data_IF_002117358176
#
_entry.id   IF_002117358176
#
_cell.length_a   1.000
_cell.length_b   1.000
_cell.length_c   1.000
_cell.angle_alpha   90.00
_cell.angle_beta   90.00
_cell.angle_gamma   90.00
#
_symmetry.space_group_name_H-M   'P 1'
#
loop_
_entity.id
_entity.type
_entity.pdbx_description
1 polymer ?
2 polymer ?
3 water ?
#
# COMPACT_ATOMS: atom_id res chain seq x y z
N UNK A 1 12.04 5.80 -23.08
CA UNK A 1 12.93 5.07 -23.99
C UNK A 1 13.17 3.63 -23.47
N UNK A 2 14.04 3.46 -22.44
CA UNK A 2 14.28 2.15 -21.82
C UNK A 2 13.03 1.79 -21.02
N UNK A 3 12.54 0.56 -21.18
CA UNK A 3 11.38 0.10 -20.45
C UNK A 3 11.46 -1.39 -20.11
N UNK A 4 11.12 -1.78 -18.86
CA UNK A 4 11.00 -3.18 -18.42
C UNK A 4 9.53 -3.40 -18.07
N UNK A 5 8.95 -4.50 -18.53
CA UNK A 5 7.52 -4.79 -18.36
C UNK A 5 7.26 -6.26 -17.98
N UNK A 6 6.66 -6.43 -16.79
CA UNK A 6 6.28 -7.72 -16.21
C UNK A 6 4.95 -8.15 -16.77
N UNK A 7 4.77 -9.44 -16.94
CA UNK A 7 3.51 -10.02 -17.37
C UNK A 7 3.45 -11.42 -16.82
N UNK A 8 2.22 -11.89 -16.65
CA UNK A 8 1.96 -13.24 -16.15
C UNK A 8 0.63 -13.32 -15.45
N UNK A 9 0.23 -14.55 -15.04
CA UNK A 9 -1.05 -14.71 -14.33
C UNK A 9 -0.98 -13.98 -13.00
N UNK A 10 -1.97 -13.12 -12.75
CA UNK A 10 -2.07 -12.34 -11.52
C UNK A 10 -2.70 -13.04 -10.35
N UNK A 11 -3.07 -14.33 -10.55
CA UNK A 11 -3.71 -15.22 -9.58
C UNK A 11 -3.18 -16.65 -9.80
N UNK A 12 -2.70 -17.29 -8.71
CA UNK A 12 -2.08 -18.63 -8.67
C UNK A 12 -2.63 -19.38 -7.43
N UNK A 13 -2.90 -20.68 -7.55
CA UNK A 13 -3.42 -21.47 -6.42
C UNK A 13 -2.26 -21.96 -5.55
N UNK A 14 -2.40 -22.04 -4.19
CA UNK A 14 -1.28 -22.57 -3.36
C UNK A 14 -0.84 -23.94 -3.85
N UNK A 15 0.47 -24.24 -3.73
CA UNK A 15 1.12 -25.48 -4.19
C UNK A 15 1.51 -25.41 -5.69
N UNK A 16 0.81 -24.58 -6.49
CA UNK A 16 1.13 -24.40 -7.90
C UNK A 16 2.40 -23.54 -8.04
N UNK A 17 2.85 -23.25 -9.26
CA UNK A 17 4.06 -22.43 -9.38
C UNK A 17 3.81 -21.15 -10.17
N UNK A 18 4.35 -19.99 -9.68
CA UNK A 18 4.19 -18.76 -10.44
C UNK A 18 5.32 -18.60 -11.46
N UNK A 19 4.93 -18.15 -12.65
CA UNK A 19 5.83 -17.86 -13.76
C UNK A 19 5.60 -16.42 -14.23
N UNK A 20 6.64 -15.60 -14.16
CA UNK A 20 6.56 -14.22 -14.65
C UNK A 20 7.61 -14.00 -15.74
N UNK A 21 7.28 -13.10 -16.66
CA UNK A 21 8.09 -12.72 -17.79
C UNK A 21 8.38 -11.24 -17.74
N UNK A 22 9.63 -10.87 -18.02
CA UNK A 22 10.01 -9.46 -18.14
C UNK A 22 10.39 -9.22 -19.61
N UNK A 23 9.71 -8.27 -20.28
CA UNK A 23 10.05 -7.92 -21.65
C UNK A 23 10.81 -6.58 -21.62
N UNK A 24 12.07 -6.62 -22.08
CA UNK A 24 12.95 -5.46 -22.09
C UNK A 24 12.94 -4.85 -23.48
N UNK A 25 12.89 -3.52 -23.56
CA UNK A 25 13.03 -2.73 -24.79
C UNK A 25 13.92 -1.55 -24.41
N UNK A 26 14.76 -1.11 -25.35
CA UNK A 26 15.67 0.02 -25.18
C UNK A 26 17.12 -0.39 -25.28
N UNK A 27 17.40 -1.64 -24.88
CA UNK A 27 18.73 -2.22 -24.85
C UNK A 27 18.66 -3.70 -24.61
N UNK A 28 19.75 -4.39 -24.92
CA UNK A 28 19.82 -5.84 -24.81
C UNK A 28 19.98 -6.30 -23.37
N UNK A 29 19.36 -7.44 -22.99
CA UNK A 29 19.52 -8.08 -21.67
C UNK A 29 20.94 -8.70 -21.54
N UNK A 30 21.69 -8.55 -22.62
CA UNK A 30 23.04 -9.02 -22.83
C UNK A 30 24.03 -7.88 -22.45
N UNK A 31 23.49 -6.71 -22.00
CA UNK A 31 24.24 -5.54 -21.53
C UNK A 31 24.51 -5.71 -20.04
N UNK A 32 25.69 -5.29 -19.53
CA UNK A 32 25.94 -5.45 -18.08
C UNK A 32 24.98 -4.62 -17.19
N UNK A 33 24.70 -5.04 -15.94
CA UNK A 33 25.26 -6.20 -15.29
C UNK A 33 24.23 -7.28 -14.88
N UNK A 34 23.27 -6.90 -14.02
CA UNK A 34 22.29 -7.80 -13.41
C UNK A 34 20.88 -7.53 -13.84
N UNK A 35 20.11 -8.61 -13.98
CA UNK A 35 18.73 -8.63 -14.42
C UNK A 35 18.02 -9.37 -13.31
N UNK A 36 17.44 -8.57 -12.39
CA UNK A 36 16.85 -8.94 -11.11
C UNK A 36 15.35 -9.06 -11.09
N UNK A 37 14.85 -9.87 -10.14
CA UNK A 37 13.44 -10.00 -9.74
C UNK A 37 13.45 -9.61 -8.28
N UNK A 38 12.54 -8.71 -7.92
CA UNK A 38 12.33 -8.14 -6.59
C UNK A 38 10.84 -8.29 -6.33
N UNK A 39 10.45 -8.31 -5.06
CA UNK A 39 9.03 -8.34 -4.71
C UNK A 39 8.74 -7.45 -3.50
N UNK A 40 7.53 -6.89 -3.46
CA UNK A 40 7.05 -6.04 -2.39
C UNK A 40 5.80 -6.68 -1.81
N UNK A 41 5.93 -7.17 -0.57
CA UNK A 41 4.85 -7.82 0.17
C UNK A 41 3.72 -6.82 0.45
N UNK A 42 2.46 -7.29 0.69
CA UNK A 42 1.32 -6.37 0.92
C UNK A 42 1.61 -5.28 1.95
N UNK A 43 1.41 -4.03 1.54
CA UNK A 43 1.73 -2.86 2.36
C UNK A 43 3.02 -3.15 3.12
N UNK A 44 4.18 -3.27 2.40
CA UNK A 44 5.31 -3.75 3.14
C UNK A 44 6.71 -3.63 2.53
N UNK A 45 7.52 -4.57 3.01
CA UNK A 45 8.90 -4.78 2.81
C UNK A 45 9.17 -5.34 1.44
N UNK A 46 10.38 -4.96 0.95
CA UNK A 46 10.92 -5.32 -0.33
C UNK A 46 11.92 -6.41 -0.05
N UNK A 47 11.93 -7.43 -0.89
CA UNK A 47 12.86 -8.55 -0.81
C UNK A 47 13.44 -8.77 -2.21
N UNK A 48 14.78 -8.84 -2.33
CA UNK A 48 15.45 -9.17 -3.59
C UNK A 48 15.43 -10.72 -3.72
N UNK A 49 14.86 -11.24 -4.80
CA UNK A 49 14.74 -12.67 -5.02
C UNK A 49 15.98 -13.32 -5.71
N UNK A 50 16.48 -12.66 -6.73
CA UNK A 50 17.64 -13.15 -7.45
C UNK A 50 17.90 -12.37 -8.70
N UNK A 51 18.97 -12.70 -9.40
CA UNK A 51 19.29 -12.10 -10.69
C UNK A 51 20.00 -13.07 -11.64
N UNK A 52 19.93 -12.74 -12.94
CA UNK A 52 20.65 -13.40 -14.02
C UNK A 52 21.59 -12.33 -14.56
N UNK A 53 22.89 -12.63 -14.66
CA UNK A 53 23.88 -11.68 -15.19
C UNK A 53 23.75 -11.53 -16.74
N UNK A 54 24.47 -10.54 -17.30
CA UNK A 54 24.53 -10.29 -18.74
C UNK A 54 25.14 -11.48 -19.51
N UNK A 55 25.74 -12.45 -18.77
CA UNK A 55 26.39 -13.65 -19.31
C UNK A 55 25.61 -14.94 -19.01
N UNK A 56 24.40 -14.82 -18.48
CA UNK A 56 23.53 -15.96 -18.22
C UNK A 56 23.71 -16.71 -16.91
N UNK A 57 24.64 -16.27 -16.04
CA UNK A 57 24.80 -16.95 -14.75
C UNK A 57 23.89 -16.32 -13.66
N UNK A 58 23.27 -17.17 -12.82
CA UNK A 58 22.33 -16.74 -11.78
C UNK A 58 22.88 -16.69 -10.35
N UNK A 59 22.26 -15.86 -9.51
CA UNK A 59 22.57 -15.68 -8.10
C UNK A 59 21.20 -15.55 -7.42
N UNK A 60 20.92 -16.35 -6.36
CA UNK A 60 19.63 -16.27 -5.70
C UNK A 60 19.70 -15.93 -4.23
N UNK A 61 18.54 -15.61 -3.65
CA UNK A 61 18.40 -15.36 -2.22
C UNK A 61 18.47 -16.77 -1.61
N UNK A 62 19.40 -17.06 -0.65
CA UNK A 62 19.52 -18.44 -0.15
C UNK A 62 18.20 -19.06 0.36
N UNK A 63 17.24 -18.27 0.87
CA UNK A 63 15.95 -18.76 1.33
C UNK A 63 15.05 -19.25 0.19
N UNK A 64 15.16 -18.60 -0.99
CA UNK A 64 14.37 -18.87 -2.18
C UNK A 64 14.97 -19.97 -3.01
N UNK A 65 16.32 -20.06 -3.01
CA UNK A 65 17.10 -21.10 -3.73
C UNK A 65 16.50 -22.43 -3.29
N UNK A 66 15.98 -23.22 -4.26
CA UNK A 66 15.29 -24.54 -4.13
C UNK A 66 13.90 -24.47 -4.73
N UNK A 67 13.27 -23.29 -4.64
CA UNK A 67 11.96 -23.02 -5.21
C UNK A 67 12.07 -22.08 -6.42
N UNK A 68 13.21 -21.39 -6.57
CA UNK A 68 13.37 -20.37 -7.58
C UNK A 68 14.25 -20.79 -8.78
N UNK A 69 13.87 -20.27 -9.97
CA UNK A 69 14.57 -20.44 -11.23
C UNK A 69 14.42 -19.12 -12.05
N UNK A 70 15.55 -18.53 -12.47
CA UNK A 70 15.58 -17.32 -13.33
C UNK A 70 16.32 -17.72 -14.62
N UNK A 71 15.61 -17.68 -15.75
CA UNK A 71 16.13 -18.02 -17.08
C UNK A 71 15.94 -16.80 -17.98
N UNK A 72 16.39 -16.90 -19.24
CA UNK A 72 16.26 -15.81 -20.20
C UNK A 72 16.13 -16.33 -21.60
N UNK A 73 15.76 -15.42 -22.51
CA UNK A 73 15.67 -15.61 -23.94
C UNK A 73 16.25 -14.33 -24.57
N UNK A 74 17.51 -14.45 -24.96
CA UNK A 74 18.31 -13.40 -25.54
C UNK A 74 17.72 -12.97 -26.92
N UNK A 75 17.12 -13.90 -27.67
CA UNK A 75 16.49 -13.63 -28.96
C UNK A 75 15.27 -12.74 -28.78
N UNK A 76 14.41 -13.10 -27.81
CA UNK A 76 13.18 -12.38 -27.46
C UNK A 76 13.45 -11.15 -26.55
N UNK A 77 14.68 -10.98 -26.02
CA UNK A 77 15.07 -9.89 -25.10
C UNK A 77 14.19 -9.89 -23.82
N UNK A 78 14.01 -11.07 -23.26
CA UNK A 78 13.16 -11.35 -22.13
C UNK A 78 13.90 -12.21 -21.14
N UNK A 79 13.59 -12.04 -19.84
CA UNK A 79 14.08 -12.90 -18.77
C UNK A 79 12.88 -13.34 -17.93
N UNK A 80 13.01 -14.48 -17.26
CA UNK A 80 11.89 -15.13 -16.59
C UNK A 80 12.10 -15.48 -15.14
N UNK A 81 11.00 -15.48 -14.39
CA UNK A 81 10.96 -15.92 -12.99
C UNK A 81 10.02 -17.13 -12.86
N UNK A 82 10.49 -18.18 -12.22
CA UNK A 82 9.70 -19.36 -11.84
C UNK A 82 9.89 -19.55 -10.35
N UNK A 83 8.79 -19.55 -9.59
CA UNK A 83 8.78 -19.75 -8.13
C UNK A 83 7.77 -20.88 -7.84
N UNK A 84 8.29 -21.99 -7.30
CA UNK A 84 7.62 -23.28 -7.16
C UNK A 84 6.51 -23.45 -6.10
N UNK A 85 6.77 -24.04 -4.94
CA UNK A 85 5.69 -24.42 -4.03
C UNK A 85 5.04 -23.23 -3.34
N UNK A 86 4.23 -22.48 -4.12
CA UNK A 86 3.66 -21.21 -3.67
C UNK A 86 2.69 -21.40 -2.50
N UNK A 87 2.67 -20.38 -1.67
CA UNK A 87 1.95 -20.25 -0.42
C UNK A 87 1.27 -18.92 -0.44
N UNK A 88 0.23 -18.80 0.35
CA UNK A 88 -0.54 -17.57 0.53
C UNK A 88 0.45 -16.39 0.82
N UNK A 89 1.59 -16.69 1.48
CA UNK A 89 2.67 -15.79 1.85
C UNK A 89 3.51 -15.27 0.65
N UNK A 90 3.32 -15.84 -0.55
CA UNK A 90 4.00 -15.37 -1.75
C UNK A 90 3.19 -14.28 -2.51
N UNK A 91 2.06 -13.83 -1.95
CA UNK A 91 1.19 -12.78 -2.50
C UNK A 91 1.96 -11.47 -2.36
N UNK A 92 2.37 -10.88 -3.48
CA UNK A 92 3.20 -9.68 -3.50
C UNK A 92 3.17 -9.02 -4.87
N UNK A 93 3.72 -7.81 -4.98
CA UNK A 93 3.91 -7.13 -6.26
C UNK A 93 5.34 -7.55 -6.67
N UNK A 94 5.45 -8.12 -7.86
CA UNK A 94 6.70 -8.62 -8.39
C UNK A 94 7.22 -7.63 -9.42
N UNK A 95 8.49 -7.21 -9.27
CA UNK A 95 9.10 -6.25 -10.18
C UNK A 95 10.34 -6.83 -10.83
N UNK A 96 10.51 -6.53 -12.12
CA UNK A 96 11.73 -6.89 -12.81
C UNK A 96 12.58 -5.63 -12.89
N UNK A 97 13.86 -5.80 -12.68
CA UNK A 97 14.76 -4.68 -12.52
C UNK A 97 16.10 -4.96 -13.17
N UNK A 98 16.75 -3.94 -13.76
CA UNK A 98 18.08 -4.06 -14.35
C UNK A 98 19.07 -3.20 -13.54
N UNK A 99 20.38 -3.54 -13.54
CA UNK A 99 21.43 -2.77 -12.85
C UNK A 99 22.75 -2.77 -13.63
N UNK A 100 23.32 -1.59 -13.80
CA UNK A 100 24.61 -1.38 -14.46
C UNK A 100 25.26 -0.06 -14.07
N UNK A 101 26.25 0.41 -14.86
CA UNK A 101 26.95 1.68 -14.56
C UNK A 101 26.08 2.91 -14.72
N UNK A 102 24.92 2.77 -15.36
CA UNK A 102 23.95 3.85 -15.59
C UNK A 102 23.06 3.99 -14.37
N UNK A 103 23.10 2.97 -13.50
CA UNK A 103 22.26 2.89 -12.32
C UNK A 103 21.32 1.72 -12.45
N UNK A 104 20.00 1.98 -12.46
CA UNK A 104 19.00 0.93 -12.50
C UNK A 104 17.69 1.37 -13.12
N UNK A 105 16.99 0.43 -13.79
CA UNK A 105 15.66 0.63 -14.34
C UNK A 105 14.77 -0.43 -13.72
N UNK A 106 13.48 -0.14 -13.57
CA UNK A 106 12.55 -1.13 -13.00
C UNK A 106 11.28 -1.21 -13.82
N UNK A 107 10.50 -2.25 -13.55
CA UNK A 107 9.17 -2.39 -14.11
C UNK A 107 8.17 -1.67 -13.23
N UNK A 108 6.91 -1.61 -13.69
CA UNK A 108 5.85 -0.97 -12.93
C UNK A 108 5.36 -1.91 -11.81
N UNK A 109 5.63 -3.20 -11.98
CA UNK A 109 5.25 -4.24 -11.06
C UNK A 109 3.96 -4.91 -11.49
N UNK A 110 3.83 -6.18 -11.16
CA UNK A 110 2.66 -7.00 -11.42
C UNK A 110 2.24 -7.61 -10.04
N UNK A 111 0.96 -7.45 -9.64
CA UNK A 111 0.51 -8.05 -8.40
C UNK A 111 0.17 -9.52 -8.67
N UNK A 112 0.67 -10.43 -7.83
CA UNK A 112 0.40 -11.86 -7.95
C UNK A 112 -0.25 -12.25 -6.65
N UNK A 113 -1.53 -12.66 -6.72
CA UNK A 113 -2.28 -13.09 -5.54
C UNK A 113 -2.20 -14.61 -5.47
N UNK A 114 -1.78 -15.17 -4.33
CA UNK A 114 -1.74 -16.60 -4.11
C UNK A 114 -2.94 -16.99 -3.21
N UNK A 115 -3.99 -17.55 -3.83
CA UNK A 115 -5.21 -17.93 -3.11
C UNK A 115 -5.94 -19.12 -3.71
N UNK A 116 -6.66 -19.83 -2.83
CA UNK A 116 -7.50 -20.97 -3.20
C UNK A 116 -8.96 -20.50 -3.43
N UNK A 117 -9.23 -19.18 -3.25
CA UNK A 117 -10.56 -18.55 -3.35
C UNK A 117 -11.07 -18.44 -4.78
N UNK A 118 -12.40 -18.37 -4.95
CA UNK A 118 -13.01 -18.28 -6.27
C UNK A 118 -13.62 -16.91 -6.51
N UNK A 119 -13.57 -16.45 -7.74
CA UNK A 119 -14.06 -15.13 -8.12
C UNK A 119 -15.46 -14.86 -7.55
N UNK A 120 -15.52 -13.90 -6.62
CA UNK A 120 -16.72 -13.49 -5.93
C UNK A 120 -16.99 -12.03 -6.21
N UNK A 121 -18.21 -11.69 -6.69
CA UNK A 121 -18.54 -10.26 -6.86
C UNK A 121 -18.71 -9.55 -5.50
N UNK A 122 -18.51 -8.21 -5.42
CA UNK A 122 -18.71 -7.54 -4.12
C UNK A 122 -20.19 -7.29 -3.84
N UNK A 123 -20.51 -7.09 -2.55
CA UNK A 123 -21.84 -6.71 -2.12
C UNK A 123 -21.64 -5.24 -1.80
N UNK A 124 -22.41 -4.38 -2.45
CA UNK A 124 -22.24 -2.93 -2.27
C UNK A 124 -23.35 -2.38 -1.44
N UNK A 125 -23.02 -1.86 -0.25
CA UNK A 125 -24.03 -1.33 0.66
C UNK A 125 -24.01 0.15 0.81
N UNK A 126 -25.17 0.81 0.67
CA UNK A 126 -25.19 2.26 0.82
C UNK A 126 -25.18 2.63 2.29
N UNK A 127 -24.30 3.56 2.71
CA UNK A 127 -24.25 3.97 4.10
C UNK A 127 -24.74 5.39 4.28
N UNK A 128 -25.99 5.54 4.73
CA UNK A 128 -26.63 6.81 5.08
C UNK A 128 -26.62 7.01 6.62
N UNK A 129 -26.61 8.28 7.13
CA UNK A 129 -26.62 8.47 8.60
C UNK A 129 -27.93 8.00 9.25
N UNK A 130 -27.86 7.61 10.53
CA UNK A 130 -28.99 7.14 11.32
C UNK A 130 -30.15 8.11 11.46
N UNK A 137 -24.25 21.09 8.92
CA UNK A 137 -23.72 21.87 7.80
C UNK A 137 -23.05 21.00 6.72
N UNK A 138 -22.24 20.02 7.14
CA UNK A 138 -21.59 19.05 6.25
C UNK A 138 -22.16 17.68 6.63
N UNK A 139 -22.36 16.82 5.65
CA UNK A 139 -22.88 15.47 5.88
C UNK A 139 -21.91 14.45 5.27
N UNK A 140 -21.60 13.36 6.02
CA UNK A 140 -20.75 12.27 5.53
C UNK A 140 -21.62 11.08 5.14
N UNK A 141 -21.36 10.51 3.96
CA UNK A 141 -22.05 9.32 3.46
C UNK A 141 -20.99 8.27 3.21
N UNK A 142 -21.40 7.02 3.19
CA UNK A 142 -20.47 5.93 2.97
C UNK A 142 -20.95 4.86 2.03
N UNK A 143 -20.06 3.91 1.76
CA UNK A 143 -20.29 2.79 0.88
C UNK A 143 -19.47 1.63 1.40
N UNK A 144 -20.11 0.47 1.63
CA UNK A 144 -19.36 -0.71 2.06
C UNK A 144 -19.30 -1.75 0.92
N UNK A 145 -18.09 -2.02 0.42
CA UNK A 145 -17.81 -2.94 -0.69
C UNK A 145 -17.24 -4.17 0.00
N UNK A 146 -18.11 -5.15 0.31
CA UNK A 146 -17.81 -6.32 1.14
C UNK A 146 -17.80 -7.67 0.38
N UNK A 147 -16.85 -8.51 0.75
CA UNK A 147 -16.66 -9.85 0.23
C UNK A 147 -16.42 -10.07 -1.24
N UNK A 148 -15.37 -9.46 -1.81
CA UNK A 148 -15.06 -9.71 -3.23
C UNK A 148 -13.73 -10.42 -3.37
N UNK A 149 -13.49 -10.99 -4.55
CA UNK A 149 -12.23 -11.66 -4.88
C UNK A 149 -12.08 -11.79 -6.40
N UNK A 150 -10.88 -11.45 -6.97
CA UNK A 150 -9.66 -10.96 -6.30
C UNK A 150 -9.62 -9.44 -6.30
N UNK A 151 -8.47 -8.85 -5.98
CA UNK A 151 -8.29 -7.40 -6.04
C UNK A 151 -8.05 -7.08 -7.53
N UNK A 152 -8.51 -5.97 -8.09
CA UNK A 152 -9.13 -4.80 -7.45
C UNK A 152 -10.60 -4.52 -7.81
N UNK A 153 -11.12 -3.46 -7.19
CA UNK A 153 -12.42 -2.84 -7.44
C UNK A 153 -12.10 -1.37 -7.73
N UNK A 154 -13.05 -0.62 -8.30
CA UNK A 154 -12.84 0.81 -8.51
C UNK A 154 -14.08 1.51 -7.95
N UNK A 155 -13.90 2.37 -6.96
CA UNK A 155 -14.98 3.10 -6.30
C UNK A 155 -14.90 4.57 -6.69
N UNK A 156 -16.03 5.09 -7.18
CA UNK A 156 -16.18 6.51 -7.55
C UNK A 156 -17.50 6.95 -6.96
N UNK A 157 -17.71 8.25 -6.90
CA UNK A 157 -18.94 8.86 -6.41
C UNK A 157 -19.42 9.83 -7.48
N UNK A 158 -20.67 9.64 -7.94
CA UNK A 158 -21.31 10.42 -9.01
C UNK A 158 -20.49 10.36 -10.33
N UNK A 159 -20.06 9.12 -10.67
CA UNK A 159 -19.29 8.72 -11.86
C UNK A 159 -17.91 9.41 -12.02
N UNK A 160 -17.50 10.16 -11.00
CA UNK A 160 -16.22 10.86 -10.97
C UNK A 160 -16.39 12.34 -10.66
N UNK A 161 -17.62 12.85 -10.81
CA UNK A 161 -17.95 14.25 -10.59
C UNK A 161 -18.01 14.68 -9.11
N UNK A 162 -17.47 13.88 -8.15
CA UNK A 162 -17.50 14.27 -6.74
C UNK A 162 -16.11 14.48 -6.12
N UNK A 163 -15.16 13.53 -6.30
CA UNK A 163 -13.72 13.52 -5.94
C UNK A 163 -13.22 14.31 -4.67
N UNK A 164 -13.55 15.60 -4.54
CA UNK A 164 -13.18 16.58 -3.51
C UNK A 164 -13.07 16.03 -2.06
N UNK A 165 -14.23 15.77 -1.42
CA UNK A 165 -14.29 15.25 -0.05
C UNK A 165 -14.46 13.74 0.04
N UNK A 166 -13.74 12.98 -0.81
CA UNK A 166 -13.79 11.53 -0.89
C UNK A 166 -12.59 10.86 -0.21
N UNK A 167 -12.85 9.77 0.54
CA UNK A 167 -11.82 8.95 1.16
C UNK A 167 -12.07 7.50 0.80
N UNK A 168 -11.21 6.88 0.00
CA UNK A 168 -11.38 5.46 -0.34
C UNK A 168 -10.33 4.71 0.47
N UNK A 169 -10.78 3.71 1.24
CA UNK A 169 -9.90 3.00 2.17
C UNK A 169 -9.34 1.73 1.60
N UNK A 170 -8.04 1.43 1.86
CA UNK A 170 -7.45 0.20 1.33
C UNK A 170 -8.27 -1.04 1.71
N UNK A 171 -8.25 -2.08 0.88
CA UNK A 171 -9.01 -3.29 1.20
C UNK A 171 -8.36 -4.12 2.29
N UNK A 172 -9.16 -4.59 3.24
CA UNK A 172 -8.70 -5.50 4.29
C UNK A 172 -9.09 -6.92 3.88
N UNK A 173 -8.20 -7.88 4.08
CA UNK A 173 -8.44 -9.28 3.71
C UNK A 173 -8.92 -10.12 4.89
N UNK A 174 -10.17 -10.57 4.81
CA UNK A 174 -10.81 -11.44 5.81
C UNK A 174 -12.05 -12.10 5.18
N UNK A 175 -12.08 -13.41 5.05
CA UNK A 175 -11.06 -14.42 5.29
C UNK A 175 -11.20 -15.18 3.96
N UNK A 176 -10.21 -14.93 3.10
CA UNK A 176 -10.07 -15.29 1.69
C UNK A 176 -10.77 -14.24 0.82
N UNK A 177 -11.62 -13.39 1.42
CA UNK A 177 -12.31 -12.29 0.74
C UNK A 177 -11.88 -10.88 1.20
N UNK A 178 -11.90 -9.90 0.28
CA UNK A 178 -11.52 -8.51 0.56
C UNK A 178 -12.75 -7.66 0.83
N UNK A 179 -12.55 -6.63 1.65
CA UNK A 179 -13.58 -5.66 1.96
C UNK A 179 -12.97 -4.25 1.99
N UNK A 180 -13.69 -3.26 1.47
CA UNK A 180 -13.27 -1.87 1.58
C UNK A 180 -14.47 -0.96 1.75
N UNK A 181 -14.21 0.25 2.26
CA UNK A 181 -15.21 1.30 2.46
C UNK A 181 -14.73 2.57 1.80
N UNK A 182 -15.68 3.45 1.53
CA UNK A 182 -15.42 4.75 0.95
C UNK A 182 -16.37 5.74 1.58
N UNK A 183 -15.91 6.97 1.79
CA UNK A 183 -16.80 8.00 2.34
C UNK A 183 -16.73 9.24 1.46
N UNK A 184 -17.79 10.05 1.52
CA UNK A 184 -17.93 11.31 0.80
C UNK A 184 -18.56 12.32 1.74
N UNK A 185 -17.97 13.51 1.82
CA UNK A 185 -18.53 14.50 2.73
C UNK A 185 -18.92 15.69 1.86
N UNK A 186 -20.23 15.93 1.79
CA UNK A 186 -20.86 16.96 0.96
C UNK A 186 -21.60 17.97 1.87
N UNK A 187 -21.92 19.21 1.40
CA UNK A 187 -22.70 20.13 2.25
C UNK A 187 -24.13 19.59 2.47
N UNK A 188 -24.73 19.85 3.65
CA UNK A 188 -26.08 19.42 4.02
C UNK A 188 -27.14 19.95 3.04
N UNK A 189 -26.89 21.13 2.42
CA UNK A 189 -27.74 21.76 1.41
C UNK A 189 -27.83 20.89 0.13
N UNK A 190 -26.78 20.09 -0.13
CA UNK A 190 -26.59 19.21 -1.27
C UNK A 190 -27.29 17.83 -1.11
N UNK A 191 -27.41 17.27 0.13
CA UNK A 191 -28.03 15.94 0.33
C UNK A 191 -29.10 15.96 1.46
N UNK A 192 -30.28 15.31 1.28
CA UNK A 192 -30.72 14.47 0.14
C UNK A 192 -31.27 15.19 -1.09
N UNK A 193 -31.27 16.57 -1.11
CA UNK A 193 -31.76 17.42 -2.23
C UNK A 193 -31.24 16.98 -3.60
N UNK A 194 -29.93 16.69 -3.69
CA UNK A 194 -29.28 16.19 -4.89
C UNK A 194 -28.90 14.72 -4.71
N UNK A 195 -28.65 14.03 -5.82
CA UNK A 195 -28.32 12.62 -5.84
C UNK A 195 -26.84 12.37 -5.59
N UNK A 196 -26.54 11.51 -4.58
CA UNK A 196 -25.20 11.03 -4.29
C UNK A 196 -25.26 9.52 -4.56
N UNK A 197 -24.44 9.04 -5.50
CA UNK A 197 -24.39 7.65 -5.90
C UNK A 197 -22.97 7.10 -5.77
N UNK A 198 -22.89 5.84 -5.36
CA UNK A 198 -21.66 5.10 -5.18
C UNK A 198 -21.52 4.17 -6.37
N UNK A 199 -20.44 4.32 -7.14
CA UNK A 199 -20.21 3.48 -8.31
C UNK A 199 -19.08 2.54 -8.04
N UNK A 200 -19.38 1.25 -8.09
CA UNK A 200 -18.41 0.18 -7.81
C UNK A 200 -18.31 -0.72 -9.04
N UNK A 201 -17.08 -1.01 -9.48
CA UNK A 201 -16.81 -1.91 -10.62
C UNK A 201 -15.81 -2.98 -10.18
N UNK A 202 -16.08 -4.26 -10.51
CA UNK A 202 -15.16 -5.37 -10.16
C UNK A 202 -14.80 -6.14 -11.46
N UNK A 203 -13.76 -5.66 -12.21
CA UNK A 203 -13.38 -6.29 -13.49
C UNK A 203 -13.40 -7.82 -13.57
N UNK A 204 -12.87 -8.49 -12.55
CA UNK A 204 -12.76 -9.95 -12.46
C UNK A 204 -14.07 -10.71 -12.56
N UNK A 205 -15.18 -10.09 -12.19
CA UNK A 205 -16.49 -10.74 -12.24
C UNK A 205 -17.48 -9.94 -13.09
N UNK A 206 -16.96 -9.00 -13.91
CA UNK A 206 -17.73 -8.14 -14.82
C UNK A 206 -18.92 -7.46 -14.11
N UNK A 207 -18.68 -7.04 -12.84
CA UNK A 207 -19.61 -6.37 -11.94
C UNK A 207 -19.46 -4.86 -12.13
N UNK A 208 -20.59 -4.15 -12.17
CA UNK A 208 -20.66 -2.70 -12.31
C UNK A 208 -21.97 -2.30 -11.63
N UNK A 209 -21.90 -1.98 -10.33
CA UNK A 209 -23.02 -1.61 -9.47
C UNK A 209 -23.04 -0.09 -9.20
N UNK A 210 -24.24 0.49 -9.15
CA UNK A 210 -24.49 1.88 -8.83
C UNK A 210 -25.45 1.85 -7.64
N UNK A 211 -25.08 2.50 -6.53
CA UNK A 211 -25.90 2.47 -5.35
C UNK A 211 -26.22 3.87 -4.88
N UNK A 212 -27.52 4.23 -4.88
CA UNK A 212 -27.97 5.57 -4.48
C UNK A 212 -28.03 5.64 -2.95
N UNK A 213 -27.50 6.72 -2.39
CA UNK A 213 -27.51 6.93 -0.95
C UNK A 213 -28.80 7.65 -0.63
N UNK A 214 -29.71 6.92 -0.03
CA UNK A 214 -31.06 7.35 0.30
C UNK A 214 -31.20 7.51 1.82
N UNK A 215 -31.89 8.55 2.35
CA UNK A 215 -32.11 8.62 3.81
C UNK A 215 -32.90 7.41 4.34
N UNK A 216 -32.67 7.08 5.61
CA UNK A 216 -33.37 5.97 6.26
C UNK A 216 -34.78 6.38 6.64
N UNK B 1 23.31 -12.56 6.50
CA UNK B 1 22.63 -11.47 5.81
C UNK B 1 22.99 -10.08 6.43
N UNK B 2 23.26 -9.08 5.57
CA UNK B 2 23.54 -7.71 5.99
C UNK B 2 22.20 -7.10 6.38
N UNK B 3 22.11 -6.53 7.59
CA UNK B 3 20.88 -5.89 8.02
C UNK B 3 21.07 -4.39 7.87
N UNK B 4 20.09 -3.75 7.20
CA UNK B 4 20.10 -2.32 7.01
C UNK B 4 19.06 -1.67 7.93
N UNK B 5 19.55 -0.79 8.83
CA UNK B 5 18.75 -0.10 9.85
C UNK B 5 18.62 1.36 9.47
N UNK B 6 17.37 1.79 9.22
CA UNK B 6 17.04 3.16 8.84
C UNK B 6 16.59 4.00 10.03
N UNK B 7 17.16 5.22 10.15
CA UNK B 7 16.87 6.21 11.18
C UNK B 7 16.56 7.57 10.49
N UNK B 8 15.35 8.14 10.68
CA UNK B 8 14.20 7.60 11.41
C UNK B 8 13.32 6.74 10.48
N UNK B 9 12.15 6.26 10.96
CA UNK B 9 11.22 5.53 10.10
C UNK B 9 10.08 6.45 9.62
N UNK B 10 9.87 7.56 10.33
CA UNK B 10 8.90 8.60 10.04
C UNK B 10 9.67 9.91 10.13
N UNK B 11 9.61 10.74 9.10
CA UNK B 11 10.31 11.99 9.11
C UNK B 11 9.34 13.13 8.80
N UNK B 12 8.82 13.86 9.79
CA UNK B 12 7.93 14.98 9.45
C UNK B 12 8.77 16.21 9.09
N UNK B 13 8.46 16.82 7.95
CA UNK B 13 9.18 18.01 7.46
C UNK B 13 8.19 19.02 6.96
N UNK B 14 8.60 20.30 6.85
CA UNK B 14 7.83 21.38 6.24
C UNK B 14 8.47 21.62 4.88
N UNK B 15 7.66 22.00 3.87
CA UNK B 15 8.09 22.28 2.50
C UNK B 15 9.21 23.33 2.54
N UNK B 16 10.34 23.02 1.90
CA UNK B 16 11.50 23.89 1.83
C UNK B 16 12.55 23.60 2.88
N UNK B 17 12.23 22.71 3.83
CA UNK B 17 13.22 22.36 4.87
C UNK B 17 14.20 21.29 4.40
N UNK B 18 15.29 21.17 5.13
CA UNK B 18 16.32 20.17 4.95
C UNK B 18 15.78 18.84 5.54
N UNK B 19 16.27 17.71 5.06
CA UNK B 19 15.87 16.39 5.55
C UNK B 19 17.02 15.45 5.40
N UNK B 20 17.25 14.64 6.40
CA UNK B 20 18.34 13.69 6.37
C UNK B 20 17.85 12.33 6.91
N UNK B 21 18.10 11.24 6.15
CA UNK B 21 17.76 9.85 6.47
C UNK B 21 19.07 9.10 6.59
N UNK B 22 19.22 8.28 7.64
CA UNK B 22 20.45 7.52 7.88
C UNK B 22 20.22 6.01 7.68
N UNK B 23 21.19 5.31 7.12
CA UNK B 23 21.15 3.87 6.85
C UNK B 23 22.39 3.27 7.48
N UNK B 24 22.20 2.39 8.47
CA UNK B 24 23.30 1.76 9.18
C UNK B 24 23.38 0.30 8.84
N UNK B 25 24.55 -0.10 8.39
CA UNK B 25 24.89 -1.44 7.99
C UNK B 25 25.28 -2.28 9.21
N UNK B 26 24.79 -3.52 9.27
CA UNK B 26 25.16 -4.40 10.38
C UNK B 26 26.59 -4.94 10.21
N UNK B 27 27.17 -4.77 9.01
CA UNK B 27 28.54 -5.18 8.62
C UNK B 27 28.98 -4.41 7.36
N UNK B 28 30.27 -4.43 7.02
CA UNK B 28 30.87 -3.76 5.86
C UNK B 28 30.15 -4.12 4.55
N UNK B 29 29.90 -3.12 3.70
CA UNK B 29 29.24 -3.36 2.42
C UNK B 29 30.17 -2.95 1.26
N UNK B 30 31.43 -3.40 1.37
CA UNK B 30 32.48 -3.18 0.38
C UNK B 30 32.59 -4.51 -0.37
N UNK B 31 32.28 -4.48 -1.68
CA UNK B 31 32.30 -5.65 -2.54
C UNK B 31 33.75 -6.06 -2.84
N UNK B 32 33.95 -7.35 -3.16
CA UNK B 32 35.23 -7.98 -3.51
C UNK B 32 36.09 -7.17 -4.50
N UNK B 33 35.45 -6.26 -5.29
CA UNK B 33 36.11 -5.39 -6.28
C UNK B 33 36.48 -4.00 -5.76
N UNK B 34 36.10 -3.68 -4.52
CA UNK B 34 36.42 -2.41 -3.87
C UNK B 34 35.30 -1.38 -3.84
N UNK B 35 34.25 -1.57 -4.66
CA UNK B 35 33.11 -0.66 -4.72
C UNK B 35 32.07 -0.94 -3.63
N UNK B 36 31.33 0.11 -3.23
CA UNK B 36 30.24 0.02 -2.25
C UNK B 36 28.93 0.18 -3.00
N UNK B 37 28.18 -0.91 -3.10
CA UNK B 37 26.90 -0.90 -3.80
C UNK B 37 25.76 -0.55 -2.85
N UNK B 38 25.77 0.71 -2.40
CA UNK B 38 24.78 1.30 -1.52
C UNK B 38 23.92 2.27 -2.35
N UNK B 39 22.59 1.99 -2.39
CA UNK B 39 21.62 2.74 -3.16
C UNK B 39 20.47 3.27 -2.32
N UNK B 40 19.83 4.32 -2.81
CA UNK B 40 18.66 4.91 -2.20
C UNK B 40 17.56 4.96 -3.23
N UNK B 41 16.40 4.39 -2.88
CA UNK B 41 15.19 4.37 -3.71
C UNK B 41 14.14 5.26 -3.12
N UNK B 42 13.31 5.83 -3.95
CA UNK B 42 12.18 6.57 -3.46
C UNK B 42 10.94 5.92 -4.06
N UNK B 43 9.96 5.58 -3.23
CA UNK B 43 8.71 5.00 -3.70
C UNK B 43 7.55 5.96 -3.44
N UNK B 44 7.07 6.63 -4.51
CA UNK B 44 5.93 7.53 -4.40
C UNK B 44 4.63 6.68 -4.30
N UNK B 45 3.57 7.16 -3.59
CA UNK B 45 2.34 6.34 -3.48
C UNK B 45 1.72 5.99 -4.84
N UNK B 46 1.30 4.73 -4.98
CA UNK B 46 0.72 4.22 -6.23
C UNK B 46 1.75 3.85 -7.28
N UNK B 47 3.05 4.21 -7.05
CA UNK B 47 4.16 3.93 -7.96
C UNK B 47 5.15 2.89 -7.42
N UNK B 48 6.07 2.46 -8.28
CA UNK B 48 7.10 1.48 -7.97
C UNK B 48 8.33 2.22 -7.37
N UNK B 49 9.24 1.55 -6.61
CA UNK B 49 10.43 2.28 -6.12
C UNK B 49 11.31 2.72 -7.30
N UNK B 50 11.83 3.94 -7.25
CA UNK B 50 12.72 4.42 -8.32
C UNK B 50 14.04 4.90 -7.72
N UNK B 51 15.16 4.54 -8.38
CA UNK B 51 16.51 4.88 -7.96
C UNK B 51 16.74 6.39 -7.93
N UNK B 52 17.40 6.84 -6.87
CA UNK B 52 17.79 8.23 -6.67
C UNK B 52 19.31 8.30 -6.77
N UNK B 53 20.00 7.57 -5.88
CA UNK B 53 21.43 7.54 -5.67
C UNK B 53 21.91 6.10 -5.76
N UNK B 54 23.08 5.86 -6.36
CA UNK B 54 23.69 4.54 -6.41
C UNK B 54 25.18 4.68 -6.20
N UNK B 55 25.84 3.57 -5.82
CA UNK B 55 27.27 3.57 -5.52
C UNK B 55 27.62 4.69 -4.52
N UNK B 56 26.77 4.81 -3.45
CA UNK B 56 26.80 5.73 -2.30
C UNK B 56 26.42 7.19 -2.64
N UNK B 57 27.02 7.78 -3.68
CA UNK B 57 26.88 9.22 -3.92
C UNK B 57 26.57 9.65 -5.35
N UNK B 58 26.47 8.70 -6.29
CA UNK B 58 26.19 9.00 -7.69
C UNK B 58 24.72 9.12 -7.92
N UNK B 59 24.27 10.33 -8.32
CA UNK B 59 22.87 10.59 -8.65
C UNK B 59 22.50 9.87 -9.94
N UNK B 60 21.26 9.41 -10.04
CA UNK B 60 20.77 8.76 -11.23
C UNK B 60 20.23 9.86 -12.20
N UNK B 61 19.99 9.47 -13.46
CA UNK B 61 19.46 10.34 -14.52
C UNK B 61 18.15 10.94 -14.06
N UNK B 62 18.06 12.25 -14.21
CA UNK B 62 16.86 13.02 -13.88
C UNK B 62 16.64 13.32 -12.41
N UNK B 63 17.59 12.94 -11.54
CA UNK B 63 17.47 13.18 -10.11
C UNK B 63 18.01 14.55 -9.79
N UNK B 64 17.18 15.42 -9.12
CA UNK B 64 17.64 16.78 -8.76
C UNK B 64 18.89 16.81 -7.87
N UNK B 65 19.54 17.98 -7.79
CA UNK B 65 20.78 18.17 -7.03
C UNK B 65 20.53 18.38 -5.54
N UNK B 66 19.25 18.60 -5.16
CA UNK B 66 18.85 18.69 -3.76
C UNK B 66 19.08 17.33 -3.03
N UNK B 67 19.09 16.22 -3.80
CA UNK B 67 19.36 14.89 -3.29
C UNK B 67 20.84 14.60 -3.41
N UNK B 68 21.47 14.29 -2.29
CA UNK B 68 22.86 13.90 -2.23
C UNK B 68 22.91 12.69 -1.28
N UNK B 69 23.97 11.92 -1.39
CA UNK B 69 24.18 10.75 -0.57
C UNK B 69 25.63 10.67 -0.14
N UNK B 70 25.87 10.21 1.06
CA UNK B 70 27.22 10.10 1.60
C UNK B 70 27.29 8.91 2.50
N UNK B 71 28.47 8.67 3.05
CA UNK B 71 28.70 7.57 3.97
C UNK B 71 29.97 6.81 3.73
N UNK B 72 30.33 5.94 4.68
CA UNK B 72 31.50 5.03 4.64
C UNK B 72 31.44 4.01 5.79
N UNK B 73 31.95 2.83 5.48
CA UNK B 73 32.01 1.72 6.41
C UNK B 73 30.65 1.12 6.60
N UNK B 74 29.98 1.58 7.64
CA UNK B 74 28.66 1.09 8.01
C UNK B 74 27.60 2.21 8.18
N UNK B 75 27.94 3.47 7.96
CA UNK B 75 26.98 4.56 8.10
C UNK B 75 26.85 5.39 6.81
N UNK B 76 25.65 5.40 6.25
CA UNK B 76 25.37 6.10 5.00
C UNK B 76 24.22 7.05 5.23
N UNK B 77 24.24 8.20 4.57
CA UNK B 77 23.25 9.23 4.76
C UNK B 77 22.72 9.76 3.43
N UNK B 78 21.40 9.98 3.37
CA UNK B 78 20.73 10.61 2.26
C UNK B 78 20.28 11.98 2.76
N UNK B 79 20.64 13.03 2.02
CA UNK B 79 20.26 14.37 2.38
C UNK B 79 19.41 14.94 1.26
N UNK B 80 18.37 15.69 1.64
CA UNK B 80 17.47 16.45 0.76
C UNK B 80 17.59 17.88 1.29
N UNK B 81 18.37 18.74 0.62
CA UNK B 81 18.62 20.12 1.03
C UNK B 81 17.37 20.98 1.21
N UNK B 82 16.34 20.77 0.35
CA UNK B 82 15.14 21.58 0.34
C UNK B 82 14.02 20.67 -0.11
N UNK B 83 13.10 20.33 0.80
CA UNK B 83 12.02 19.39 0.50
C UNK B 83 10.94 20.02 -0.36
N UNK B 84 10.63 19.36 -1.50
CA UNK B 84 9.57 19.71 -2.43
C UNK B 84 8.45 18.68 -2.24
N UNK B 85 7.21 19.03 -2.59
CA UNK B 85 6.03 18.15 -2.42
C UNK B 85 6.09 16.87 -3.25
N UNK B 86 6.79 16.90 -4.39
CA UNK B 86 6.94 15.72 -5.22
C UNK B 86 7.85 14.66 -4.54
N UNK B 87 8.72 15.12 -3.57
CA UNK B 87 9.65 14.28 -2.80
C UNK B 87 9.03 13.35 -1.75
N UNK B 88 7.76 13.53 -1.38
CA UNK B 88 7.11 12.69 -0.37
C UNK B 88 6.88 11.27 -0.85
N UNK B 89 7.10 10.33 0.07
CA UNK B 89 6.99 8.90 -0.18
C UNK B 89 7.85 8.13 0.80
N UNK B 90 8.19 6.90 0.44
CA UNK B 90 9.01 6.06 1.31
C UNK B 90 10.44 5.90 0.71
N UNK B 91 11.48 6.22 1.49
CA UNK B 91 12.88 6.14 1.07
C UNK B 91 13.50 4.86 1.62
N UNK B 92 14.06 4.05 0.71
CA UNK B 92 14.71 2.79 1.06
C UNK B 92 16.17 2.84 0.76
N UNK B 93 17.03 2.32 1.66
CA UNK B 93 18.42 2.11 1.32
C UNK B 93 18.52 0.66 0.92
N UNK B 94 19.47 0.36 0.06
CA UNK B 94 19.64 -0.99 -0.43
C UNK B 94 21.10 -1.28 -0.56
N UNK B 95 21.51 -2.50 -0.25
CA UNK B 95 22.88 -2.93 -0.45
C UNK B 95 22.93 -4.09 -1.48
N UNK B 96 23.78 -3.92 -2.49
CA UNK B 96 24.01 -4.92 -3.54
C UNK B 96 25.41 -5.50 -3.48
N UNK B 97 26.13 -5.23 -2.36
CA UNK B 97 27.49 -5.67 -2.11
C UNK B 97 27.62 -7.12 -1.77
N UNK B 98 26.79 -7.65 -0.85
CA UNK B 98 26.86 -9.05 -0.45
C UNK B 98 25.53 -9.74 -0.61
N UNK B 99 25.55 -11.00 -1.06
CA UNK B 99 24.38 -11.86 -1.25
C UNK B 99 23.95 -12.45 0.09
N UNK B 100 22.64 -12.41 0.46
CA UNK B 100 21.50 -11.83 -0.29
C UNK B 100 21.50 -10.30 -0.26
N UNK B 101 21.09 -9.69 -1.38
CA UNK B 101 20.97 -8.24 -1.53
C UNK B 101 19.76 -7.84 -0.65
N UNK B 102 19.96 -6.90 0.25
CA UNK B 102 18.95 -6.53 1.23
C UNK B 102 18.54 -5.05 1.15
N UNK B 103 17.32 -4.73 1.69
CA UNK B 103 16.74 -3.38 1.79
C UNK B 103 16.48 -3.04 3.25
N UNK B 104 16.49 -1.75 3.58
CA UNK B 104 16.04 -1.24 4.87
C UNK B 104 14.51 -1.33 4.94
N UNK B 105 13.92 -0.90 6.08
CA UNK B 105 12.47 -0.95 6.29
C UNK B 105 11.72 0.14 5.57
N UNK B 106 12.40 1.20 5.17
CA UNK B 106 11.80 2.35 4.51
C UNK B 106 11.56 3.50 5.48
N UNK B 107 11.71 4.74 5.01
CA UNK B 107 11.48 5.91 5.87
C UNK B 107 10.38 6.73 5.24
N UNK B 108 9.22 6.81 5.91
CA UNK B 108 8.11 7.63 5.42
C UNK B 108 8.47 9.10 5.61
N UNK B 109 8.70 9.82 4.50
CA UNK B 109 8.95 11.25 4.55
C UNK B 109 7.56 11.83 4.54
N UNK B 110 7.23 12.64 5.56
CA UNK B 110 5.88 13.17 5.63
C UNK B 110 5.82 14.67 5.80
N UNK B 111 4.65 15.26 5.45
CA UNK B 111 4.41 16.69 5.56
C UNK B 111 3.89 17.06 6.92
N UNK B 112 4.65 17.85 7.62
CA UNK B 112 4.32 18.38 8.95
C UNK B 112 3.18 19.39 8.79
N UNK B 113 2.26 19.37 9.76
CA UNK B 113 1.11 20.27 9.83
C UNK B 113 0.62 20.35 11.26
N UNK B 114 -0.27 21.30 11.56
CA UNK B 114 -0.87 21.48 12.89
C UNK B 114 -1.79 20.30 13.16
N UNK B 115 -1.88 19.92 14.45
CA UNK B 115 -2.78 18.88 14.93
C UNK B 115 -4.23 19.20 14.57
N UNK B 116 -4.94 18.19 14.10
CA UNK B 116 -6.36 18.26 13.76
C UNK B 116 -7.03 17.02 14.37
N UNK B 117 -8.13 17.22 15.10
CA UNK B 117 -8.93 16.15 15.70
C UNK B 117 -9.73 15.46 14.57
N UNK B 118 -10.12 14.16 14.65
CA UNK B 118 -10.88 13.57 13.53
C UNK B 118 -12.35 13.95 13.46
N UNK B 119 -12.97 13.72 12.32
CA UNK B 119 -14.41 13.89 12.12
C UNK B 119 -14.96 12.46 12.24
N UNK B 120 -15.58 12.16 13.39
CA UNK B 120 -16.12 10.83 13.65
C UNK B 120 -17.55 10.69 13.11
N UNK B 121 -17.81 9.69 12.24
CA UNK B 121 -19.11 9.37 11.65
C UNK B 121 -19.43 7.91 11.86
N UNK B 122 -20.59 7.61 12.50
CA UNK B 122 -21.10 6.26 12.74
C UNK B 122 -22.29 5.97 11.83
N UNK B 123 -22.31 4.77 11.21
CA UNK B 123 -23.37 4.33 10.31
C UNK B 123 -23.93 2.99 10.72
N UNK B 124 -25.26 2.91 10.98
CA UNK B 124 -25.90 1.61 11.29
C UNK B 124 -25.82 0.65 10.10
N UNK B 125 -26.06 -0.68 10.26
CA UNK B 125 -26.04 -1.58 9.09
C UNK B 125 -27.05 -1.18 8.01
N UNK B 126 -26.76 -1.49 6.76
CA UNK B 126 -27.71 -1.19 5.72
C UNK B 126 -28.73 -2.34 5.69
N UNK B 127 -30.00 -1.99 5.49
CA UNK B 127 -31.09 -2.96 5.38
C UNK B 127 -30.86 -3.97 4.27
N UNK B 128 -30.04 -3.64 3.26
CA UNK B 128 -29.74 -4.58 2.16
C UNK B 128 -28.89 -5.71 2.66
N UNK B 129 -27.98 -5.43 3.60
CA UNK B 129 -27.08 -6.41 4.18
C UNK B 129 -27.82 -7.38 5.10
N UNK B 130 -28.75 -6.87 5.95
CA UNK B 130 -29.54 -7.69 6.90
C UNK B 130 -30.32 -8.82 6.24
N UNK B 131 -30.72 -8.61 4.99
CA UNK B 131 -31.40 -9.52 4.07
C UNK B 131 -30.57 -10.78 3.87
N UNK B 132 -29.26 -10.71 4.11
CA UNK B 132 -28.34 -11.84 3.95
C UNK B 132 -27.83 -12.40 5.30
N UNK B 133 -28.31 -11.82 6.41
CA UNK B 133 -27.99 -12.24 7.76
C UNK B 133 -26.74 -11.67 8.41
N UNK B 134 -26.16 -10.65 7.77
CA UNK B 134 -25.00 -9.92 8.25
C UNK B 134 -25.37 -8.50 8.67
N UNK B 135 -24.54 -7.91 9.56
CA UNK B 135 -24.78 -6.56 10.05
C UNK B 135 -23.47 -5.90 10.36
N UNK B 136 -23.01 -5.01 9.47
CA UNK B 136 -21.75 -4.29 9.63
C UNK B 136 -22.01 -2.86 10.06
N UNK B 137 -21.45 -2.48 11.23
CA UNK B 137 -21.56 -1.12 11.75
C UNK B 137 -20.28 -0.42 11.31
N UNK B 138 -20.43 0.68 10.60
CA UNK B 138 -19.25 1.34 10.03
C UNK B 138 -19.02 2.68 10.65
N UNK B 139 -17.76 2.95 10.95
CA UNK B 139 -17.30 4.21 11.51
C UNK B 139 -16.12 4.80 10.74
N UNK B 140 -16.13 6.12 10.52
CA UNK B 140 -15.05 6.85 9.83
C UNK B 140 -14.44 7.88 10.77
N UNK B 141 -13.10 7.90 10.89
CA UNK B 141 -12.38 8.89 11.73
C UNK B 141 -11.55 9.64 10.69
N UNK B 142 -12.15 10.65 10.09
CA UNK B 142 -11.60 11.36 8.94
C UNK B 142 -10.87 12.68 9.24
N UNK B 143 -9.85 12.96 8.42
CA UNK B 143 -9.03 14.18 8.38
C UNK B 143 -8.47 14.60 9.75
N UNK B 144 -7.58 13.76 10.30
CA UNK B 144 -6.92 14.04 11.57
C UNK B 144 -5.39 14.09 11.35
N UNK B 145 -4.63 14.59 12.37
CA UNK B 145 -3.17 14.64 12.35
C UNK B 145 -2.65 14.83 13.80
N UNK B 146 -1.57 14.12 14.26
CA UNK B 146 -0.82 13.03 13.59
C UNK B 146 -1.52 11.68 13.79
N UNK B 147 -0.88 10.56 13.46
CA UNK B 147 -1.55 9.26 13.56
C UNK B 147 -1.80 8.71 15.01
N UNK B 148 -1.37 9.46 16.08
CA UNK B 148 -1.55 9.22 17.53
C UNK B 148 -3.02 8.99 18.08
N UNK B 149 -3.95 8.51 17.24
CA UNK B 149 -5.38 8.29 17.56
C UNK B 149 -5.68 6.78 17.40
N UNK B 150 -6.76 6.28 18.04
CA UNK B 150 -7.29 4.92 17.94
C UNK B 150 -8.83 4.89 17.97
N UNK B 151 -9.45 3.74 17.60
CA UNK B 151 -10.89 3.48 17.65
C UNK B 151 -11.18 2.59 18.84
N UNK B 152 -12.31 2.87 19.47
CA UNK B 152 -12.84 2.03 20.52
C UNK B 152 -14.32 1.91 20.20
N UNK B 153 -14.80 0.68 20.15
CA UNK B 153 -16.23 0.39 19.99
C UNK B 153 -16.80 -0.05 21.34
N UNK B 154 -18.04 0.32 21.60
CA UNK B 154 -18.80 -0.08 22.78
C UNK B 154 -20.19 -0.49 22.33
N UNK B 155 -20.70 -1.60 22.85
CA UNK B 155 -22.06 -2.10 22.58
C UNK B 155 -22.71 -2.23 23.96
N UNK B 156 -23.79 -1.47 24.20
CA UNK B 156 -24.51 -1.50 25.46
C UNK B 156 -23.54 -1.46 26.69
N UNK B 157 -22.64 -0.48 26.65
CA UNK B 157 -21.70 -0.18 27.72
C UNK B 157 -20.49 -1.06 27.94
N UNK B 158 -20.11 -1.84 26.92
CA UNK B 158 -18.96 -2.72 26.98
C UNK B 158 -18.11 -2.62 25.73
N UNK B 159 -16.77 -2.50 25.90
CA UNK B 159 -15.88 -2.46 24.76
C UNK B 159 -15.98 -3.78 23.99
N UNK B 160 -15.98 -3.69 22.66
CA UNK B 160 -16.05 -4.82 21.76
C UNK B 160 -14.82 -4.78 20.80
N UNK B 161 -14.07 -5.90 20.71
CA UNK B 161 -12.87 -6.00 19.86
C UNK B 161 -12.96 -7.02 18.76
N UNK B 162 -13.81 -8.03 18.95
CA UNK B 162 -14.02 -9.11 18.01
C UNK B 162 -14.93 -8.62 16.92
N UNK B 163 -14.54 -8.87 15.69
CA UNK B 163 -15.31 -8.46 14.52
C UNK B 163 -15.00 -7.07 14.01
N UNK B 164 -13.94 -6.45 14.58
CA UNK B 164 -13.48 -5.10 14.22
C UNK B 164 -12.32 -5.21 13.21
N UNK B 165 -12.44 -4.51 12.08
CA UNK B 165 -11.43 -4.44 11.04
C UNK B 165 -11.21 -3.00 10.66
N UNK B 166 -9.97 -2.52 10.80
CA UNK B 166 -9.55 -1.15 10.51
C UNK B 166 -8.73 -1.00 9.24
N UNK B 167 -8.88 0.18 8.62
CA UNK B 167 -8.16 0.50 7.40
C UNK B 167 -7.73 1.95 7.44
N UNK B 168 -6.45 2.24 7.13
CA UNK B 168 -5.87 3.60 7.09
C UNK B 168 -5.47 4.04 5.66
N UNK B 169 -5.73 5.32 5.36
CA UNK B 169 -5.30 5.93 4.12
C UNK B 169 -3.89 6.48 4.34
N UNK B 170 -3.21 6.79 3.24
CA UNK B 170 -1.90 7.42 3.26
C UNK B 170 -2.10 8.92 3.55
N UNK B 171 -1.03 9.68 3.80
CA UNK B 171 -1.16 11.11 4.03
C UNK B 171 -1.88 11.76 2.84
N UNK B 172 -2.97 12.50 3.13
CA UNK B 172 -3.82 13.14 2.12
C UNK B 172 -3.06 14.22 1.36
N UNK B 173 -3.14 14.16 0.03
CA UNK B 173 -2.54 15.19 -0.82
C UNK B 173 -3.31 16.51 -0.70
N UNK B 174 -4.58 16.52 -0.20
CA UNK B 174 -5.32 17.77 -0.05
C UNK B 174 -4.76 18.67 1.06
N UNK B 175 -4.78 18.17 2.30
CA UNK B 175 -4.46 18.94 3.50
C UNK B 175 -3.47 18.32 4.41
N UNK B 176 -2.71 17.31 3.94
CA UNK B 176 -1.69 16.57 4.72
C UNK B 176 -2.26 15.78 5.96
N UNK B 177 -3.59 15.51 6.01
CA UNK B 177 -4.19 14.77 7.12
C UNK B 177 -4.19 13.27 6.82
N UNK B 178 -4.69 12.49 7.80
CA UNK B 178 -4.89 11.05 7.77
C UNK B 178 -6.37 10.73 8.08
N UNK B 179 -6.81 9.57 7.59
CA UNK B 179 -8.15 9.06 7.82
C UNK B 179 -8.11 7.57 8.00
N UNK B 180 -9.07 7.05 8.74
CA UNK B 180 -9.22 5.62 8.92
C UNK B 180 -10.69 5.25 9.04
N UNK B 181 -10.99 4.02 8.66
CA UNK B 181 -12.32 3.44 8.69
C UNK B 181 -12.25 2.22 9.60
N UNK B 182 -13.24 2.08 10.48
CA UNK B 182 -13.39 0.91 11.35
C UNK B 182 -14.75 0.26 11.08
N UNK B 183 -14.77 -1.07 10.94
CA UNK B 183 -15.96 -1.87 10.63
C UNK B 183 -16.13 -2.95 11.69
N UNK B 184 -17.32 -2.94 12.36
CA UNK B 184 -17.73 -3.90 13.38
C UNK B 184 -18.69 -4.86 12.68
N UNK B 185 -18.27 -6.10 12.45
CA UNK B 185 -19.06 -7.07 11.70
C UNK B 185 -19.73 -8.07 12.63
N UNK B 186 -21.04 -7.98 12.65
CA UNK B 186 -21.90 -8.78 13.49
C UNK B 186 -22.83 -9.61 12.61
N UNK B 187 -23.47 -10.64 13.19
CA UNK B 187 -24.50 -11.39 12.45
C UNK B 187 -25.73 -10.49 12.59
N UNK B 188 -26.81 -10.74 11.83
CA UNK B 188 -28.03 -9.95 11.97
C UNK B 188 -28.60 -10.16 13.39
N UNK B 189 -28.46 -11.39 13.92
CA UNK B 189 -28.99 -11.74 15.24
C UNK B 189 -28.26 -11.02 16.34
N UNK B 190 -26.91 -10.92 16.28
CA UNK B 190 -26.04 -10.19 17.22
C UNK B 190 -26.50 -8.73 17.26
N UNK B 191 -26.67 -8.12 16.08
CA UNK B 191 -27.11 -6.74 15.93
C UNK B 191 -28.48 -6.51 16.56
N UNK B 192 -29.42 -7.42 16.29
CA UNK B 192 -30.79 -7.31 16.78
C UNK B 192 -30.97 -7.60 18.29
N UNK B 193 -29.95 -8.10 19.02
CA UNK B 193 -30.00 -8.37 20.47
C UNK B 193 -29.20 -7.34 21.29
N UNK B 194 -28.92 -6.17 20.71
CA UNK B 194 -28.24 -5.05 21.37
C UNK B 194 -28.86 -3.72 20.92
N UNK B 195 -28.73 -2.65 21.72
CA UNK B 195 -29.34 -1.39 21.32
C UNK B 195 -28.35 -0.23 21.05
N UNK B 196 -27.44 0.04 21.98
CA UNK B 196 -26.49 1.14 21.88
C UNK B 196 -25.19 0.75 21.18
N UNK B 197 -24.86 1.45 20.08
CA UNK B 197 -23.61 1.23 19.32
C UNK B 197 -22.83 2.51 19.31
N UNK B 198 -21.63 2.48 19.91
CA UNK B 198 -20.74 3.61 20.07
C UNK B 198 -19.43 3.38 19.37
N UNK B 199 -18.94 4.45 18.72
CA UNK B 199 -17.65 4.54 18.07
C UNK B 199 -16.90 5.67 18.74
N UNK B 200 -15.62 5.49 19.09
CA UNK B 200 -14.83 6.54 19.79
C UNK B 200 -13.48 6.71 19.17
N UNK B 201 -13.04 7.96 19.06
CA UNK B 201 -11.68 8.30 18.64
C UNK B 201 -10.94 8.58 19.95
N UNK B 202 -9.94 7.76 20.26
CA UNK B 202 -9.20 7.90 21.50
C UNK B 202 -7.76 8.37 21.21
N UNK B 203 -7.16 9.03 22.17
CA UNK B 203 -5.80 9.53 22.09
C UNK B 203 -5.23 9.37 23.51
N UNK B 204 -4.06 8.74 23.71
CA UNK B 204 -3.45 8.59 25.05
C UNK B 204 -4.21 9.42 26.12
N UNK B 205 -5.22 8.76 26.75
CA UNK B 205 -6.22 9.32 27.65
C UNK B 205 -6.13 8.94 29.14
N UNK B 206 -6.11 9.91 30.11
CA UNK B 206 -6.00 11.40 30.13
C UNK B 206 -7.10 12.22 29.37
N UNK B 207 -7.07 12.29 28.01
CA UNK B 207 -7.97 13.08 27.14
C UNK B 207 -9.41 12.52 27.08
N UNK B 208 -10.36 13.39 26.69
CA UNK B 208 -11.77 13.08 26.54
C UNK B 208 -12.01 12.67 25.09
N UNK B 209 -12.52 11.44 24.82
CA UNK B 209 -12.71 11.01 23.44
C UNK B 209 -13.80 11.74 22.68
N UNK B 210 -13.75 11.65 21.35
CA UNK B 210 -14.76 12.18 20.44
C UNK B 210 -15.64 10.98 20.22
N UNK B 211 -16.88 11.05 20.73
CA UNK B 211 -17.86 9.94 20.72
C UNK B 211 -19.02 10.13 19.73
N UNK B 212 -19.35 9.08 18.96
CA UNK B 212 -20.50 9.04 18.06
C UNK B 212 -21.26 7.75 18.28
N UNK B 213 -22.58 7.83 18.40
CA UNK B 213 -23.40 6.64 18.66
C UNK B 213 -24.80 6.69 18.12
N UNK B 214 -25.44 5.52 18.06
CA UNK B 214 -26.85 5.39 17.72
C UNK B 214 -27.48 4.30 18.58
N UNK B 215 -28.80 4.43 18.80
CA UNK B 215 -29.65 3.43 19.45
C UNK B 215 -30.31 2.69 18.28
N UNK B 216 -30.47 1.38 18.35
CA UNK B 216 -30.97 0.61 17.19
C UNK B 216 -32.48 0.83 16.88
#
# INVERSE_FOLDING_TARGET
DVQLQESGPGLVKPSQSLSLTCTVTGFSITSPYAWNWIRQFPGNTLEWMGYISYRGSTTYHPSLKSRISITRDTSKNQFFLQLNSVTTEDTATYFCSSYGNYGAYSGQGTLVTVSAAKTTPPSVYPLAPGSAAQTNSMVTLGCLVKGYFPEPVTVTWNSGSLSSGVHTFPAVLQSDLYTLSSSVTVPSSTWPSETVTCNVAHPASSTKVDKKIVPR
DVLLTQIPLSLPVSLGDQASISCRSSQSIVHSNGNTYLEWYLQKPGQSPKLLIYKVSTRFSGVPDRFSGSGSGTDFTLKISRVEAEDLGVYYCFQGSHVPLTFGAGTQLELKRADAAPTVSIFPPSSEQLTSGGASVVCFLNNFYPKDINVKWKIDGSERQNGVLNSWTDQDSKDSTYSMSSTLTLTKDEYERHNSYTCEATHKTSTSPIVKSFNR
#
